data_IF_376823117710
#
_entry.id   IF_376823117710
#
_cell.length_a   1.000
_cell.length_b   1.000
_cell.length_c   1.000
_cell.angle_alpha   90.00
_cell.angle_beta   90.00
_cell.angle_gamma   90.00
#
_symmetry.space_group_name_H-M   'P 1'
#
loop_
_entity.id
_entity.type
_entity.pdbx_description
1 polymer ?
#
# COMPACT_ATOMS: atom_id res chain seq x y z
N UNK A 1 -30.99 10.73 11.22
CA UNK A 1 -29.23 9.84 11.05
C UNK A 1 -28.81 9.94 12.54
N UNK A 2 -28.12 8.83 13.26
CA UNK A 2 -27.12 8.88 14.89
C UNK A 2 -26.12 9.59 14.08
N UNK A 3 -25.95 10.75 14.73
CA UNK A 3 -24.42 10.87 14.09
C UNK A 3 -23.00 10.26 15.18
N UNK A 4 -22.11 9.24 14.36
CA UNK A 4 -21.40 8.53 14.76
C UNK A 4 -20.34 9.58 15.29
N UNK A 5 -19.75 8.85 16.75
CA UNK A 5 -18.88 9.16 17.57
C UNK A 5 -17.38 8.76 17.07
N UNK A 6 -16.88 9.05 15.73
CA UNK A 6 -15.71 8.56 15.40
C UNK A 6 -14.76 9.52 15.25
N UNK A 7 -13.31 8.97 15.33
CA UNK A 7 -12.15 9.95 15.30
C UNK A 7 -11.58 9.92 13.42
N UNK A 8 -11.33 10.75 13.17
CA UNK A 8 -10.90 10.62 11.42
C UNK A 8 -9.09 10.10 11.71
N UNK A 9 -8.86 10.61 12.52
CA UNK A 9 -7.05 10.63 12.96
C UNK A 9 -6.45 9.69 13.82
N UNK A 10 -7.65 8.38 14.28
CA UNK A 10 -7.19 8.25 15.09
C UNK A 10 -6.93 8.72 16.46
N UNK A 11 -5.67 7.97 17.11
CA UNK A 11 -5.17 8.55 18.66
C UNK A 11 -3.61 9.43 17.91
N UNK A 12 -3.41 10.89 17.91
CA UNK A 12 -2.46 11.53 17.92
C UNK A 12 -0.97 11.57 18.47
N UNK A 13 -1.64 10.44 19.57
CA UNK A 13 -0.61 10.59 21.60
C UNK A 13 0.70 9.65 20.74
N UNK A 14 1.57 10.51 20.82
CA UNK A 14 3.22 10.32 20.34
C UNK A 14 3.26 9.24 21.61
N UNK A 15 3.26 7.55 21.18
CA UNK A 15 3.72 6.88 22.35
C UNK A 15 5.22 6.03 22.59
N UNK A 16 6.30 6.46 23.11
CA UNK A 16 7.28 6.62 23.45
C UNK A 16 8.35 6.76 22.69
N UNK A 17 8.10 7.59 22.09
CA UNK A 17 9.06 8.81 21.17
C UNK A 17 10.52 8.97 21.53
N UNK A 18 11.58 7.97 21.39
CA UNK A 18 12.74 8.64 22.07
C UNK A 18 13.85 9.35 20.94
N UNK A 19 14.41 10.31 21.93
CA UNK A 19 15.08 11.11 20.91
C UNK A 19 16.34 10.63 21.22
N UNK A 20 16.79 10.15 19.90
CA UNK A 20 18.23 9.67 20.10
C UNK A 20 19.26 10.54 18.91
N UNK A 21 20.47 10.14 19.35
CA UNK A 21 21.74 11.03 17.67
C UNK A 21 21.76 10.36 16.50
N UNK A 22 21.52 11.24 15.57
CA UNK A 22 21.47 10.73 14.56
C UNK A 22 22.24 9.63 14.00
N UNK A 23 22.05 8.30 13.26
CA UNK A 23 22.67 7.61 12.66
C UNK A 23 23.73 7.89 11.80
N UNK A 24 25.01 7.26 12.07
CA UNK A 24 25.95 7.69 11.37
C UNK A 24 26.68 6.58 9.91
N UNK A 25 25.76 5.97 9.73
CA UNK A 25 25.41 5.09 8.80
C UNK A 25 24.59 4.77 7.99
N UNK A 26 24.11 4.70 6.99
CA UNK A 26 23.21 4.33 5.77
C UNK A 26 22.66 2.66 5.96
N UNK A 27 21.80 2.40 5.58
CA UNK A 27 21.16 1.09 5.78
C UNK A 27 21.78 0.08 5.00
N UNK A 28 22.84 -1.42 5.74
CA UNK A 28 23.06 -2.15 5.95
C UNK A 28 23.05 -3.18 6.76
N UNK A 29 23.78 -4.00 7.69
CA UNK A 29 23.75 -5.18 8.13
C UNK A 29 22.50 -5.60 9.06
N UNK A 30 21.67 -3.22 9.25
CA UNK A 30 21.03 -3.22 10.58
C UNK A 30 19.69 -3.42 9.73
N UNK A 31 19.32 -2.81 8.51
CA UNK A 31 18.39 -2.74 7.68
C UNK A 31 18.13 -4.69 7.51
N UNK A 32 18.85 -5.27 6.84
CA UNK A 32 18.55 -6.80 6.68
C UNK A 32 18.32 -7.37 8.44
N UNK A 33 18.63 -7.22 9.17
CA UNK A 33 18.37 -7.59 10.18
C UNK A 33 17.20 -6.93 10.81
N UNK A 34 16.48 -5.90 10.65
CA UNK A 34 15.22 -5.48 11.13
C UNK A 34 14.49 -5.80 10.14
N UNK A 35 14.31 -5.72 8.48
CA UNK A 35 13.42 -6.74 7.34
C UNK A 35 13.37 -8.12 8.12
N UNK A 36 14.66 -8.77 8.14
CA UNK A 36 14.13 -10.26 8.82
C UNK A 36 13.34 -9.99 9.96
N UNK A 37 13.61 -9.50 10.65
CA UNK A 37 13.06 -9.52 12.43
C UNK A 37 11.54 -9.45 12.13
N UNK A 38 11.07 -8.48 10.93
CA UNK A 38 9.77 -8.33 10.77
C UNK A 38 8.89 -9.18 10.33
N UNK A 39 9.95 -9.44 8.95
CA UNK A 39 9.22 -10.46 8.47
C UNK A 39 9.23 -11.56 9.32
N UNK A 40 9.75 -12.49 9.58
CA UNK A 40 9.73 -13.78 10.42
C UNK A 40 8.44 -13.48 11.81
N UNK A 41 8.63 -11.87 12.35
CA UNK A 41 7.53 -12.14 12.92
C UNK A 41 6.04 -11.91 12.33
N UNK A 42 5.63 -11.52 11.53
CA UNK A 42 4.57 -11.34 10.41
C UNK A 42 4.16 -12.52 10.17
N UNK A 43 5.11 -13.42 9.20
CA UNK A 43 4.57 -14.57 8.14
C UNK A 43 5.37 -15.85 8.78
N UNK A 44 5.94 -15.68 10.03
CA UNK A 44 6.79 -17.14 10.55
C UNK A 44 8.40 -16.96 9.69
N UNK A 45 9.31 -18.26 9.66
CA UNK A 45 10.58 -18.23 9.64
C UNK A 45 10.56 -18.73 7.62
N UNK A 46 9.94 -19.71 7.88
CA UNK A 46 9.80 -20.81 6.16
C UNK A 46 8.83 -20.39 5.42
N UNK A 47 7.66 -19.33 5.45
CA UNK A 47 7.13 -18.56 4.83
C UNK A 47 7.88 -17.03 4.34
N UNK A 48 8.33 -16.29 5.67
CA UNK A 48 9.04 -15.34 4.88
C UNK A 48 10.47 -15.36 3.97
N UNK A 49 10.99 -16.75 4.43
CA UNK A 49 12.61 -17.54 3.64
C UNK A 49 12.04 -17.36 2.13
N UNK A 50 10.92 -17.88 1.77
CA UNK A 50 10.51 -18.79 0.45
C UNK A 50 9.80 -17.19 -0.11
N UNK A 51 8.93 -16.53 0.23
CA UNK A 51 8.66 -15.26 -0.34
C UNK A 51 9.75 -14.19 -0.45
N UNK A 52 10.63 -13.62 0.56
CA UNK A 52 11.61 -13.23 0.00
C UNK A 52 12.63 -13.97 -1.13
N UNK A 53 12.65 -14.90 -1.26
CA UNK A 53 13.65 -15.10 -1.99
C UNK A 53 13.24 -15.76 -3.64
N UNK A 54 11.46 -15.57 -3.43
CA UNK A 54 10.86 -15.19 -4.82
C UNK A 54 10.51 -13.62 -5.47
N UNK A 55 10.52 -12.95 -4.54
CA UNK A 55 10.34 -11.52 -4.57
C UNK A 55 11.14 -10.85 -6.14
N UNK A 56 10.79 -10.64 -6.84
CA UNK A 56 11.67 -9.67 -7.88
C UNK A 56 12.58 -10.45 -8.82
N UNK A 57 11.99 -11.77 -8.29
CA UNK A 57 12.54 -12.77 -9.18
C UNK A 57 12.01 -12.99 -10.94
N UNK A 58 12.92 -14.06 -11.96
CA UNK A 58 12.30 -14.02 -13.10
C UNK A 58 11.01 -14.59 -13.19
N UNK A 59 10.79 -15.75 -12.42
CA UNK A 59 9.74 -16.55 -12.50
C UNK A 59 9.30 -16.64 -11.19
N UNK A 60 9.26 -15.01 -10.09
CA UNK A 60 8.42 -15.20 -9.33
C UNK A 60 7.40 -14.13 -9.17
N UNK A 61 7.43 -13.09 -8.45
CA UNK A 61 6.49 -12.08 -8.05
C UNK A 61 6.87 -10.58 -8.02
N UNK A 62 6.40 -9.54 -8.49
CA UNK A 62 7.05 -8.02 -7.62
C UNK A 62 6.65 -7.71 -6.76
N UNK A 63 7.38 -6.84 -6.28
CA UNK A 63 8.05 -6.14 -4.63
C UNK A 63 6.17 -5.48 -4.87
N UNK A 64 5.23 -5.51 -3.55
CA UNK A 64 3.92 -4.96 -3.82
C UNK A 64 3.77 -3.65 -3.02
N UNK A 65 5.42 -3.28 -2.67
CA UNK A 65 5.65 -1.70 -1.63
C UNK A 65 6.16 -0.23 -2.95
N UNK A 66 6.75 -0.85 -4.02
CA UNK A 66 7.60 0.77 -4.32
C UNK A 66 8.20 0.10 -5.96
N UNK A 67 8.72 0.55 -6.15
CA UNK A 67 9.43 0.48 -7.75
C UNK A 67 10.81 -0.14 -6.46
N UNK A 68 11.25 -1.16 -7.37
CA UNK A 68 12.61 -1.75 -7.51
C UNK A 68 13.11 -1.89 -8.73
N UNK A 69 14.08 -1.15 -9.12
CA UNK A 69 14.60 -1.04 -10.12
C UNK A 69 15.37 -2.83 -10.89
N UNK A 70 14.71 -2.93 -12.10
CA UNK A 70 15.62 -4.98 -12.82
C UNK A 70 16.87 -3.79 -13.08
N UNK A 71 18.05 -5.05 -12.21
CA UNK A 71 19.17 -4.89 -12.69
C UNK A 71 19.50 -5.68 -13.94
N UNK A 72 20.39 -5.44 -15.09
CA UNK A 72 20.83 -6.21 -15.56
C UNK A 72 21.36 -7.85 -15.37
N UNK A 73 21.87 -7.58 -13.90
CA UNK A 73 22.46 -8.83 -13.99
C UNK A 73 21.75 -9.11 -12.16
N UNK A 74 20.59 -9.74 -11.66
CA UNK A 74 19.71 -9.61 -10.83
C UNK A 74 20.55 -10.86 -9.79
N UNK A 75 20.42 -10.23 -8.74
CA UNK A 75 21.11 -11.17 -7.54
C UNK A 75 20.05 -12.26 -7.32
N UNK A 76 20.60 -13.66 -6.89
CA UNK A 76 19.90 -14.79 -6.84
C UNK A 76 19.46 -14.57 -5.32
N UNK A 77 19.39 -13.77 -4.27
CA UNK A 77 18.57 -14.05 -3.04
C UNK A 77 18.28 -12.75 -2.64
N UNK A 78 18.46 -11.67 -3.48
CA UNK A 78 17.68 -10.74 -2.87
C UNK A 78 17.55 -9.29 -4.04
N UNK A 79 16.54 -8.70 -4.08
CA UNK A 79 16.32 -8.01 -5.43
C UNK A 79 15.61 -7.20 -4.42
N UNK A 80 15.17 -6.46 -3.63
CA UNK A 80 14.06 -5.45 -2.70
C UNK A 80 15.12 -4.66 -1.72
N UNK A 81 14.02 -3.55 -1.42
CA UNK A 81 15.11 -3.15 0.32
C UNK A 81 14.13 -3.22 1.05
N UNK A 82 14.73 -2.56 2.01
CA UNK A 82 14.18 -3.01 3.65
C UNK A 82 12.38 -2.67 3.81
N UNK A 83 11.63 -1.35 3.31
CA UNK A 83 10.50 -1.41 2.72
C UNK A 83 9.97 -2.09 2.32
N UNK A 84 10.51 -2.91 1.18
CA UNK A 84 10.15 -3.85 -0.03
C UNK A 84 9.38 -5.01 0.75
N UNK A 85 10.68 -5.83 1.78
CA UNK A 85 10.44 -6.74 2.32
C UNK A 85 9.29 -6.51 3.99
N UNK A 86 9.18 -5.52 4.22
CA UNK A 86 8.64 -5.45 5.51
C UNK A 86 6.72 -5.53 5.12
N UNK A 87 6.70 -4.31 4.09
CA UNK A 87 5.45 -4.37 3.03
C UNK A 87 4.56 -5.88 3.09
N UNK A 88 5.98 -6.97 1.86
CA UNK A 88 5.45 -8.51 1.73
C UNK A 88 4.90 -8.82 3.14
N UNK A 89 5.54 -8.36 4.35
CA UNK A 89 5.57 -9.05 5.39
C UNK A 89 4.33 -8.70 6.20
N UNK A 90 3.58 -7.46 5.71
CA UNK A 90 2.31 -7.09 5.92
C UNK A 90 1.62 -7.80 5.45
N UNK A 91 1.43 -7.59 3.75
CA UNK A 91 0.62 -8.36 2.80
C UNK A 91 0.36 -9.72 3.20
N UNK A 92 1.19 -10.76 3.80
CA UNK A 92 1.25 -11.80 3.74
C UNK A 92 1.34 -12.33 5.56
N UNK A 93 0.97 -11.43 6.32
CA UNK A 93 0.73 -11.77 7.72
C UNK A 93 0.03 -12.95 7.68
N UNK A 94 0.10 -13.72 8.88
CA UNK A 94 -0.86 -15.00 9.61
C UNK A 94 -1.52 -14.23 10.35
N UNK A 95 -1.81 -12.60 11.09
CA UNK A 95 -2.46 -12.15 11.56
C UNK A 95 -3.99 -12.08 10.87
N UNK A 96 -5.47 -12.13 11.35
CA UNK A 96 -6.49 -12.02 10.56
C UNK A 96 -7.67 -11.90 11.83
N UNK A 97 -8.18 -10.77 10.85
CA UNK A 97 -9.30 -10.64 11.73
C UNK A 97 -10.87 -10.74 11.29
N UNK A 98 -12.00 -11.51 12.10
CA UNK A 98 -12.92 -12.17 11.33
C UNK A 98 -14.61 -11.19 11.99
N UNK A 99 -15.81 -12.28 11.82
CA UNK A 99 -17.13 -11.59 12.23
C UNK A 99 -17.13 -11.41 13.97
N UNK A 100 -16.76 -12.56 14.63
CA UNK A 100 -16.45 -12.19 16.25
C UNK A 100 -16.16 -11.57 16.25
N UNK A 101 -14.77 -10.42 15.99
CA UNK A 101 -14.06 -9.54 16.44
C UNK A 101 -15.30 -8.24 16.22
N UNK A 102 -15.59 -8.29 15.15
CA UNK A 102 -16.36 -6.76 14.41
C UNK A 102 -17.67 -6.90 14.96
N UNK A 103 -17.98 -7.90 15.59
CA UNK A 103 -19.16 -8.05 16.59
C UNK A 103 -19.10 -7.57 18.53
N UNK A 104 -17.48 -7.41 18.66
CA UNK A 104 -17.51 -7.12 20.02
C UNK A 104 -16.72 -5.87 19.42
N UNK A 105 -16.27 -5.09 18.62
CA UNK A 105 -15.30 -3.82 18.35
C UNK A 105 -16.25 -2.89 17.69
N UNK A 106 -16.57 -1.95 18.30
CA UNK A 106 -17.62 -0.56 17.10
C UNK A 106 -16.40 -0.13 16.80
N UNK A 107 -17.07 0.60 15.29
CA UNK A 107 -16.51 1.42 14.70
C UNK A 107 -15.81 2.70 15.33
N UNK A 108 -16.71 3.04 16.12
CA UNK A 108 -16.57 4.26 17.67
C UNK A 108 -14.94 3.92 18.42
N UNK A 109 -14.63 2.70 19.13
CA UNK A 109 -13.91 2.13 19.35
C UNK A 109 -12.54 2.13 18.51
N UNK A 110 -12.83 2.09 17.18
CA UNK A 110 -11.92 1.09 16.32
C UNK A 110 -11.06 2.54 15.59
N UNK A 111 -12.08 3.81 15.99
CA UNK A 111 -11.85 4.66 15.22
C UNK A 111 -10.61 5.78 16.40
N UNK A 112 -10.66 4.88 17.43
CA UNK A 112 -9.60 5.50 18.70
C UNK A 112 -8.33 4.86 18.42
N UNK A 113 -7.91 3.92 17.55
CA UNK A 113 -6.74 3.45 17.70
C UNK A 113 -5.83 3.98 16.41
N UNK A 114 -4.69 3.65 16.48
CA UNK A 114 -3.61 4.37 15.65
C UNK A 114 -3.59 3.13 14.13
N UNK A 115 -3.55 3.66 13.32
CA UNK A 115 -3.02 3.49 12.12
C UNK A 115 -2.30 1.64 12.04
N UNK A 116 -1.18 1.98 12.77
CA UNK A 116 -0.24 0.64 12.95
C UNK A 116 -1.08 -0.12 14.06
N UNK A 117 -1.92 0.10 15.39
CA UNK A 117 -2.49 -0.32 15.61
C UNK A 117 -3.85 -1.50 14.87
N UNK A 118 -4.66 -0.63 14.14
CA UNK A 118 -5.50 -1.22 12.77
C UNK A 118 -4.82 -2.41 12.34
N UNK A 119 -3.64 -1.67 11.77
CA UNK A 119 -2.86 -2.70 10.80
C UNK A 119 -2.38 -4.25 11.44
N UNK A 120 -2.26 -4.19 12.71
CA UNK A 120 -1.69 -5.20 13.61
C UNK A 120 -3.11 -6.19 14.62
N UNK A 121 -4.60 -5.50 13.82
CA UNK A 121 -5.35 -6.72 13.65
C UNK A 121 -5.24 -7.67 12.52
N UNK A 122 -4.44 -7.47 11.47
CA UNK A 122 -4.41 -8.28 10.08
C UNK A 122 -5.40 -8.20 9.40
N UNK A 123 -5.19 -9.01 8.37
CA UNK A 123 -6.18 -9.01 7.52
C UNK A 123 -7.43 -9.70 7.61
N UNK A 124 -8.68 -8.74 7.02
CA UNK A 124 -9.79 -9.17 6.61
C UNK A 124 -10.31 -10.88 6.17
N UNK A 125 -10.59 -11.48 6.73
CA UNK A 125 -11.20 -13.33 5.99
C UNK A 125 -12.33 -12.98 5.20
N UNK A 126 -12.94 -11.93 5.16
CA UNK A 126 -14.51 -11.90 4.75
C UNK A 126 -14.90 -10.58 4.27
N UNK A 127 -15.91 -10.54 3.38
CA UNK A 127 -16.26 -8.94 2.98
C UNK A 127 -17.52 -8.69 4.28
N UNK A 128 -17.47 -7.14 4.73
CA UNK A 128 -17.73 -6.52 5.90
C UNK A 128 -19.21 -5.81 5.46
N UNK A 129 -19.85 -5.07 5.90
CA UNK A 129 -20.65 -3.87 5.64
C UNK A 129 -21.06 -2.89 7.01
N UNK A 130 -20.79 -2.00 6.85
CA UNK A 130 -21.43 -1.21 8.25
C UNK A 130 -23.45 -0.70 7.62
N UNK A 131 -23.68 -1.08 8.62
CA UNK A 131 -25.41 -0.58 7.94
C UNK A 131 -26.07 0.81 8.12
N UNK A 132 -26.73 0.96 7.72
CA UNK A 132 -27.27 2.66 7.94
C UNK A 132 -27.54 2.35 9.78
N UNK A 133 -27.20 3.14 10.54
CA UNK A 133 -27.39 3.61 11.97
C UNK A 133 -26.88 1.81 13.02
N UNK A 134 -25.99 1.37 11.88
CA UNK A 134 -25.28 0.33 12.83
C UNK A 134 -23.65 1.12 13.13
N UNK A 135 -23.21 0.61 14.55
CA UNK A 135 -22.30 0.73 14.98
C UNK A 135 -21.18 -0.05 15.05
N UNK A 136 -21.39 -1.69 14.27
CA UNK A 136 -20.53 -2.74 14.50
C UNK A 136 -20.77 -3.13 12.82
N UNK A 137 -19.47 -3.50 12.12
CA UNK A 137 -19.38 -4.21 10.76
C UNK A 137 -20.34 -5.60 11.25
N UNK A 138 -20.74 -6.08 10.08
CA UNK A 138 -21.73 -6.81 9.97
C UNK A 138 -21.16 -8.02 8.61
N UNK A 139 -21.19 -9.48 8.45
CA UNK A 139 -20.60 -10.21 7.56
C UNK A 139 -21.78 -10.05 6.31
N UNK A 140 -21.14 -9.83 4.95
CA UNK A 140 -21.50 -10.03 3.71
C UNK A 140 -21.31 -10.91 2.99
N UNK A 141 -22.02 -11.62 2.21
CA UNK A 141 -21.38 -12.68 0.82
C UNK A 141 -20.77 -11.54 -0.12
N UNK A 142 -19.90 -12.18 -0.94
CA UNK A 142 -19.42 -11.56 -2.13
C UNK A 142 -20.58 -10.85 -3.03
N UNK A 143 -21.43 -11.89 -3.14
CA UNK A 143 -22.36 -11.35 -4.24
C UNK A 143 -23.08 -10.19 -3.67
N UNK A 144 -23.79 -10.66 -1.90
CA UNK A 144 -24.29 -8.98 -1.27
C UNK A 144 -23.41 -7.93 -1.90
N UNK A 145 -22.13 -7.89 -1.50
CA UNK A 145 -21.39 -6.86 -1.48
C UNK A 145 -21.21 -6.04 -3.25
N UNK A 146 -21.30 -6.76 -4.10
CA UNK A 146 -21.68 -6.39 -5.39
C UNK A 146 -22.81 -6.21 -5.94
N UNK A 147 -23.92 -6.43 -5.83
CA UNK A 147 -25.32 -6.11 -5.56
C UNK A 147 -25.96 -4.42 -5.06
N UNK A 148 -25.51 -4.71 -4.21
CA UNK A 148 -25.18 -3.41 -3.61
C UNK A 148 -24.53 -2.25 -3.67
N UNK A 149 -23.25 -2.23 -4.04
CA UNK A 149 -21.98 -1.33 -4.81
C UNK A 149 -22.54 -1.49 -6.09
N UNK A 150 -23.31 -1.83 -7.29
CA UNK A 150 -23.94 -1.96 -8.37
C UNK A 150 -25.44 -1.72 -7.88
N UNK A 151 -26.19 -1.32 -6.99
CA UNK A 151 -27.35 -0.72 -6.58
C UNK A 151 -27.59 0.79 -6.62
N UNK A 152 -25.91 0.92 -5.80
CA UNK A 152 -25.59 2.62 -5.71
C UNK A 152 -25.50 3.38 -6.66
N UNK A 153 -24.30 2.67 -7.72
CA UNK A 153 -23.74 3.20 -8.60
C UNK A 153 -25.11 3.67 -9.67
N UNK A 154 -25.87 3.07 -10.14
CA UNK A 154 -27.19 2.56 -10.85
C UNK A 154 -27.91 3.84 -10.73
N UNK A 155 -28.13 3.88 -9.27
CA UNK A 155 -28.48 5.47 -8.77
C UNK A 155 -28.15 6.33 -8.72
N UNK A 156 -27.06 6.78 -9.03
CA UNK A 156 -26.04 8.26 -9.49
C UNK A 156 -26.85 8.45 -10.67
N UNK A 157 -27.11 10.43 -10.22
CA UNK A 157 -28.05 10.98 -11.44
C UNK A 157 -26.62 11.71 -12.33
N UNK A 158 -25.46 10.82 -12.30
CA UNK A 158 -24.29 10.71 -13.26
C UNK A 158 -23.38 10.17 -12.88
N UNK A 159 -23.18 9.52 -13.99
CA UNK A 159 -21.45 8.42 -13.51
C UNK A 159 -20.29 9.55 -13.12
N UNK A 160 -20.38 11.14 -13.14
CA UNK A 160 -19.25 11.59 -12.46
C UNK A 160 -19.46 11.87 -11.27
N UNK A 161 -20.37 11.34 -10.68
CA UNK A 161 -20.68 11.54 -9.23
C UNK A 161 -19.98 10.13 -8.62
N UNK A 162 -19.42 9.31 -9.22
CA UNK A 162 -18.35 8.45 -9.00
C UNK A 162 -17.31 8.79 -8.44
N UNK A 163 -16.39 8.18 -7.95
CA UNK A 163 -14.91 8.27 -8.24
C UNK A 163 -14.27 6.96 -7.58
N UNK A 164 -13.03 6.94 -8.68
CA UNK A 164 -12.76 5.38 -8.82
C UNK A 164 -11.27 5.61 -8.32
N UNK A 165 -10.76 5.34 -7.02
CA UNK A 165 -9.58 5.66 -6.69
C UNK A 165 -8.44 4.19 -6.82
N UNK A 166 -7.68 4.23 -7.40
CA UNK A 166 -6.67 3.45 -7.58
C UNK A 166 -5.33 3.47 -7.11
N UNK A 167 -5.23 2.24 -6.18
CA UNK A 167 -3.23 2.11 -5.84
C UNK A 167 -2.41 1.58 -6.19
N UNK A 168 -1.30 2.58 -6.10
CA UNK A 168 -0.17 2.22 -6.68
C UNK A 168 0.34 0.66 -6.47
N UNK A 169 -0.01 -0.37 -5.57
CA UNK A 169 -0.15 -1.43 -5.20
C UNK A 169 -0.57 -2.36 -5.99
N UNK A 170 -1.63 -2.15 -6.56
CA UNK A 170 -2.10 -3.05 -7.65
C UNK A 170 -1.60 -3.23 -8.61
N UNK A 171 -1.34 -4.54 -9.50
CA UNK A 171 -0.71 -4.88 -10.55
C UNK A 171 -1.54 -3.99 -11.68
N UNK A 172 -0.29 -4.34 -12.82
CA UNK A 172 -0.98 -3.24 -14.39
C UNK A 172 -2.53 -4.16 -14.66
N UNK A 173 -2.38 -4.75 -14.55
CA UNK A 173 -3.69 -5.97 -15.14
C UNK A 173 -4.67 -5.40 -14.34
N UNK A 174 -4.77 -5.69 -12.69
CA UNK A 174 -5.64 -5.08 -12.31
C UNK A 174 -6.09 -3.71 -12.31
N UNK A 175 -5.08 -2.39 -12.24
CA UNK A 175 -5.29 -1.12 -12.60
C UNK A 175 -6.08 -1.04 -14.05
N UNK A 176 -5.55 -2.15 -15.62
CA UNK A 176 -6.16 -1.85 -16.60
C UNK A 176 -7.71 -2.20 -16.61
N UNK A 177 -8.22 -3.10 -15.60
CA UNK A 177 -9.78 -3.72 -15.53
C UNK A 177 -10.65 -2.78 -14.49
N UNK A 178 -10.03 -2.52 -13.25
CA UNK A 178 -10.66 -1.07 -13.07
C UNK A 178 -11.04 -0.03 -13.65
N UNK A 179 -10.05 0.76 -14.57
CA UNK A 179 -9.81 1.45 -15.25
C UNK A 179 -10.70 1.51 -16.46
N UNK A 180 -11.02 0.23 -17.13
CA UNK A 180 -11.45 -0.14 -18.46
C UNK A 180 -13.37 -0.34 -17.53
N UNK A 181 -13.76 -0.48 -16.45
CA UNK A 181 -14.51 -0.37 -15.69
C UNK A 181 -15.26 0.79 -15.80
N UNK A 182 -14.55 1.48 -15.23
CA UNK A 182 -15.24 2.79 -14.35
C UNK A 182 -14.99 3.79 -15.68
N UNK A 183 -14.40 3.72 -16.38
CA UNK A 183 -14.91 4.17 -18.18
C UNK A 183 -15.85 3.83 -19.04
N UNK A 184 -16.16 2.56 -18.54
CA UNK A 184 -17.23 1.52 -19.33
C UNK A 184 -18.62 2.12 -18.24
N UNK A 185 -18.91 2.26 -17.00
CA UNK A 185 -19.72 3.71 -16.49
C UNK A 185 -19.86 5.08 -16.43
N UNK A 186 -19.00 5.26 -17.03
CA UNK A 186 -19.16 6.42 -17.99
C UNK A 186 -18.49 7.75 -17.22
N UNK A 187 -17.81 7.40 -16.87
CA UNK A 187 -16.34 8.50 -16.02
C UNK A 187 -14.91 8.06 -16.45
N UNK A 188 -14.53 9.06 -15.98
CA UNK A 188 -13.13 9.38 -16.09
C UNK A 188 -12.62 9.64 -14.59
N UNK A 189 -13.37 9.96 -13.72
CA UNK A 189 -12.79 10.32 -12.22
C UNK A 189 -12.29 9.19 -11.47
N UNK A 190 -10.76 9.35 -11.75
CA UNK A 190 -9.81 8.08 -11.12
C UNK A 190 -8.73 8.83 -10.85
N UNK A 191 -8.62 9.15 -9.96
CA UNK A 191 -7.46 9.55 -8.80
C UNK A 191 -6.61 8.70 -8.64
N UNK A 192 -5.42 8.93 -8.50
CA UNK A 192 -4.65 7.59 -8.40
C UNK A 192 -3.57 8.00 -6.85
N UNK A 193 -2.96 7.25 -6.46
CA UNK A 193 -1.77 8.05 -5.35
C UNK A 193 -0.96 8.41 -5.86
N UNK A 194 0.10 8.75 -7.05
CA UNK A 194 1.03 9.40 -7.67
C UNK A 194 0.04 10.96 -8.03
N UNK A 195 -0.70 11.27 -7.79
CA UNK A 195 -1.48 12.35 -7.69
C UNK A 195 -0.83 13.34 -6.98
N UNK A 196 -0.74 12.48 -5.36
CA UNK A 196 -0.03 13.29 -4.27
C UNK A 196 1.55 13.08 -4.45
N UNK A 197 1.93 12.54 -5.20
CA UNK A 197 3.74 12.37 -4.96
C UNK A 197 4.36 12.59 -6.32
N UNK A 198 4.11 12.27 -7.93
CA UNK A 198 4.73 12.22 -9.18
C UNK A 198 3.54 13.31 -9.76
N UNK A 199 2.58 13.81 -9.51
CA UNK A 199 2.10 14.77 -10.98
C UNK A 199 2.74 16.19 -10.80
N UNK A 200 3.54 16.60 -9.76
CA UNK A 200 4.04 17.81 -10.34
C UNK A 200 5.25 17.42 -11.07
N UNK A 201 6.35 16.47 -10.76
CA UNK A 201 7.24 15.65 -11.42
C UNK A 201 7.11 15.53 -12.79
N UNK A 202 5.86 14.82 -12.43
CA UNK A 202 5.21 14.15 -14.44
C UNK A 202 4.99 15.83 -15.46
N UNK A 203 4.47 16.94 -14.78
CA UNK A 203 4.80 18.10 -15.55
C UNK A 203 5.76 18.55 -16.19
N UNK A 204 6.52 18.93 -14.89
CA UNK A 204 8.05 19.16 -15.14
C UNK A 204 8.78 18.71 -16.27
N UNK A 205 8.95 17.45 -15.96
CA UNK A 205 9.52 16.84 -17.27
C UNK A 205 9.19 16.36 -18.03
N UNK A 206 7.55 16.48 -18.51
CA UNK A 206 7.07 16.63 -19.92
C UNK A 206 7.91 17.63 -20.21
N UNK A 207 7.27 19.26 -19.94
CA UNK A 207 7.42 20.53 -20.42
C UNK A 207 9.07 20.69 -20.93
N UNK A 208 9.64 20.24 -20.19
CA UNK A 208 11.01 20.21 -19.92
C UNK A 208 12.01 18.72 -20.86
N UNK A 209 11.56 18.11 -20.86
CA UNK A 209 11.96 16.73 -21.84
C UNK A 209 11.07 15.98 -22.11
N UNK A 210 10.22 16.38 -22.72
CA UNK A 210 9.02 15.69 -23.51
C UNK A 210 8.77 14.27 -22.87
N UNK A 211 9.03 14.11 -21.78
CA UNK A 211 8.71 12.29 -20.94
C UNK A 211 8.47 12.61 -19.79
N UNK A 212 7.70 12.47 -19.65
CA UNK A 212 6.86 12.64 -17.20
C UNK A 212 7.63 11.28 -16.76
N UNK A 213 8.31 10.80 -17.63
CA UNK A 213 8.87 9.77 -16.45
C UNK A 213 10.54 9.85 -16.15
N UNK A 214 11.16 8.94 -15.32
CA UNK A 214 12.61 8.74 -15.45
C UNK A 214 12.83 8.44 -16.47
N UNK A 215 13.93 9.22 -16.92
CA UNK A 215 15.01 8.83 -18.21
C UNK A 215 16.40 7.96 -18.41
N UNK A 216 16.86 7.41 -17.16
CA UNK A 216 17.45 6.32 -16.72
C UNK A 216 17.60 5.48 -16.92
N UNK A 217 18.62 4.53 -16.27
CA UNK A 217 18.48 2.72 -15.81
C UNK A 217 19.32 2.63 -14.37
N UNK A 218 19.03 1.86 -14.10
CA UNK A 218 19.91 1.18 -13.04
C UNK A 218 21.43 1.61 -13.20
N UNK A 219 22.03 1.18 -14.19
CA UNK A 219 23.47 0.85 -14.73
C UNK A 219 24.29 2.23 -14.94
N UNK A 220 23.21 3.47 -15.42
CA UNK A 220 23.58 4.64 -15.37
C UNK A 220 24.50 5.45 -13.82
N UNK A 221 23.72 4.69 -13.08
CA UNK A 221 24.09 4.96 -11.53
C UNK A 221 25.75 4.69 -11.56
N UNK A 222 26.26 3.76 -12.21
CA UNK A 222 27.65 2.82 -12.03
C UNK A 222 28.52 3.66 -12.83
N UNK A 223 28.31 4.58 -13.96
CA UNK A 223 29.05 5.19 -14.52
C UNK A 223 28.69 6.97 -14.57
N UNK A 224 28.10 7.63 -13.12
CA UNK A 224 28.25 8.63 -13.16
C UNK A 224 28.94 9.00 -11.94
N UNK A 225 29.93 10.20 -12.52
CA UNK A 225 30.95 10.83 -11.88
C UNK A 225 30.34 11.41 -10.44
N UNK A 226 29.33 11.96 -10.77
CA UNK A 226 28.57 12.54 -9.58
C UNK A 226 27.65 12.73 -9.48
N UNK A 227 26.79 12.25 -8.33
CA UNK A 227 25.31 12.15 -8.14
C UNK A 227 25.18 13.21 -6.77
N UNK A 228 23.91 14.08 -7.48
CA UNK A 228 23.07 14.86 -6.67
C UNK A 228 22.29 14.37 -5.90
N UNK A 229 21.87 14.23 -4.57
CA UNK A 229 20.67 13.56 -3.84
C UNK A 229 19.74 15.06 -3.15
N UNK A 230 18.88 15.68 -3.72
CA UNK A 230 17.77 16.51 -3.39
C UNK A 230 16.57 15.73 -3.25
N UNK A 231 15.90 15.91 -1.88
CA UNK A 231 14.16 16.49 -1.50
C UNK A 231 14.08 14.55 -1.51
N UNK A 232 15.24 13.40 -0.97
CA UNK A 232 15.17 11.92 -1.19
C UNK A 232 15.84 12.07 0.29
N UNK A 233 15.69 11.25 0.15
CA UNK A 233 16.57 9.87 1.78
C UNK A 233 16.54 8.34 1.45
N UNK A 234 17.47 8.24 0.53
CA UNK A 234 17.68 6.93 0.22
C UNK A 234 18.74 5.88 1.09
N UNK A 235 19.09 6.43 1.91
CA UNK A 235 20.04 5.43 3.19
C UNK A 235 19.18 5.37 4.31
N UNK A 236 17.56 5.12 4.24
CA UNK A 236 16.77 4.52 5.60
C UNK A 236 16.50 3.38 4.55
#
# INVERSE_FOLDING_TARGET
MTERKVSITGSTKFSDLRLDEPMTYAAGPIGVKEAMRHTFKEMGVLRAMRSLLQMNQKNGFDCPSCAWPDPESPSKVAEYCENGAKALADEATTAHTDTPFFQKHSVEELSQLTDYELNKLGRLTEPMVLRENSVHYEPISWQGAYDMIATKLKKLGSPNEAIFYTSGRSSNEAAFLYGTFARAFGTNNMPDCSNMCHESSGVALSETLGIGKGSIKLEDLYKAEVVIVAGQNPGT
#
